data_IF_535227185534
#
_entry.id   IF_535227185534
#
_cell.length_a   1.000
_cell.length_b   1.000
_cell.length_c   1.000
_cell.angle_alpha   90.00
_cell.angle_beta   90.00
_cell.angle_gamma   90.00
#
_symmetry.space_group_name_H-M   'P 1'
#
loop_
_entity.id
_entity.type
_entity.pdbx_description
1 polymer ?
#
# COMPACT_ATOMS: atom_id res chain seq x y z
N UNK A 1 20.14 -8.32 -33.60
CA UNK A 1 19.62 -6.95 -33.37
C UNK A 1 19.59 -6.32 -32.56
N UNK A 2 19.69 -5.87 -31.65
CA UNK A 2 19.11 -4.94 -30.50
C UNK A 2 18.21 -3.69 -31.11
N UNK A 3 16.66 -4.24 -31.05
CA UNK A 3 15.69 -3.05 -31.17
C UNK A 3 16.53 -1.97 -30.36
N UNK A 4 16.15 -0.81 -31.00
CA UNK A 4 16.90 0.65 -30.02
C UNK A 4 15.68 0.72 -29.34
N UNK A 5 14.66 0.06 -29.02
CA UNK A 5 13.29 0.40 -28.27
C UNK A 5 13.75 -0.15 -27.09
N UNK A 6 14.06 -1.28 -26.98
CA UNK A 6 14.44 -1.81 -25.28
C UNK A 6 16.31 -1.16 -24.77
N UNK A 7 16.67 -1.06 -25.61
CA UNK A 7 18.50 -0.14 -25.37
C UNK A 7 18.13 1.50 -24.90
N UNK A 8 16.98 2.09 -25.57
CA UNK A 8 16.66 2.84 -25.00
C UNK A 8 15.52 3.33 -23.51
N UNK A 9 15.02 2.22 -23.50
CA UNK A 9 14.59 1.79 -22.07
C UNK A 9 15.43 1.58 -21.05
N UNK A 10 16.16 1.00 -21.44
CA UNK A 10 17.17 0.34 -20.19
C UNK A 10 18.13 1.50 -19.87
N UNK A 11 18.88 2.58 -20.88
CA UNK A 11 19.03 3.66 -20.64
C UNK A 11 18.57 4.70 -19.80
N UNK A 12 17.27 4.84 -19.97
CA UNK A 12 16.00 6.05 -19.33
C UNK A 12 15.88 5.41 -17.86
N UNK A 13 15.46 3.95 -17.44
CA UNK A 13 15.87 3.14 -16.34
C UNK A 13 17.22 3.71 -15.84
N UNK A 14 17.93 3.06 -16.05
CA UNK A 14 19.46 3.35 -15.31
C UNK A 14 19.89 5.15 -14.97
N UNK A 15 19.05 6.14 -15.88
CA UNK A 15 19.32 7.19 -15.57
C UNK A 15 18.35 7.94 -14.33
N UNK A 16 17.11 7.20 -14.35
CA UNK A 16 15.81 7.23 -13.48
C UNK A 16 16.40 7.03 -11.93
N UNK A 17 17.33 5.87 -11.98
CA UNK A 17 17.54 5.16 -10.78
C UNK A 17 19.16 6.38 -10.18
N UNK A 18 19.71 6.91 -11.26
CA UNK A 18 20.91 7.57 -10.94
C UNK A 18 20.16 9.14 -10.20
N UNK A 19 19.12 9.34 -10.36
CA UNK A 19 18.93 10.88 -10.03
C UNK A 19 18.07 10.47 -8.72
N UNK A 20 17.18 9.63 -8.54
CA UNK A 20 16.20 9.16 -7.75
C UNK A 20 17.25 8.72 -6.66
N UNK A 21 17.63 7.45 -6.91
CA UNK A 21 18.41 7.16 -5.50
C UNK A 21 17.85 5.39 -5.36
N UNK A 22 18.59 4.41 -5.44
CA UNK A 22 17.83 3.30 -5.09
C UNK A 22 17.39 3.00 -4.32
N UNK A 23 17.25 2.94 -3.15
CA UNK A 23 16.37 3.51 -1.89
C UNK A 23 14.77 3.65 -2.34
N UNK A 24 14.59 5.04 -2.89
CA UNK A 24 13.39 5.59 -3.13
C UNK A 24 12.88 4.72 -4.31
N UNK A 25 13.22 4.84 -5.72
CA UNK A 25 13.20 4.01 -6.52
C UNK A 25 12.70 2.42 -6.41
N UNK A 26 12.92 1.55 -5.42
CA UNK A 26 13.24 0.03 -5.58
C UNK A 26 11.01 0.62 -4.48
N UNK A 27 11.08 1.76 -3.65
CA UNK A 27 9.75 1.90 -3.18
C UNK A 27 8.46 1.94 -4.35
N UNK A 28 8.92 2.02 -5.19
CA UNK A 28 7.46 2.10 -6.16
C UNK A 28 7.32 0.57 -7.04
N UNK A 29 6.28 0.16 -6.83
CA UNK A 29 6.01 -0.71 -7.49
C UNK A 29 6.01 -0.89 -8.85
N UNK A 30 6.06 0.15 -9.63
CA UNK A 30 6.12 0.60 -11.04
C UNK A 30 7.20 -0.28 -11.43
N UNK A 31 7.94 0.87 -10.67
CA UNK A 31 9.60 0.63 -11.32
C UNK A 31 10.14 -0.85 -10.70
N UNK A 32 9.35 -1.31 -10.22
CA UNK A 32 10.20 -2.58 -9.81
C UNK A 32 9.76 -3.60 -10.55
N UNK A 33 8.01 -2.88 -11.12
CA UNK A 33 7.84 -3.98 -12.46
C UNK A 33 8.63 -3.92 -13.91
N UNK A 34 9.26 -2.22 -13.68
CA UNK A 34 10.16 -2.34 -14.95
C UNK A 34 11.49 -2.70 -15.14
N UNK A 35 12.05 -2.92 -13.66
CA UNK A 35 13.26 -3.94 -13.75
C UNK A 35 13.18 -5.14 -13.69
N UNK A 36 11.82 -5.61 -13.49
CA UNK A 36 11.22 -6.92 -13.65
C UNK A 36 11.16 -7.21 -15.40
N UNK A 37 10.74 -6.20 -16.15
CA UNK A 37 10.82 -6.14 -17.55
C UNK A 37 12.00 -6.27 -18.05
N UNK A 38 12.99 -5.08 -17.59
CA UNK A 38 14.34 -5.39 -18.31
C UNK A 38 15.10 -6.41 -18.44
N UNK A 39 14.80 -7.08 -16.90
CA UNK A 39 15.69 -8.21 -16.58
C UNK A 39 15.67 -9.42 -17.95
N UNK A 40 13.64 -9.64 -17.79
CA UNK A 40 13.78 -10.59 -18.70
C UNK A 40 14.09 -10.20 -20.27
N UNK A 41 13.98 -8.92 -20.44
CA UNK A 41 14.44 -8.31 -22.16
C UNK A 41 16.19 -8.87 -22.61
N UNK A 42 16.52 -8.48 -21.11
CA UNK A 42 17.88 -8.64 -20.94
C UNK A 42 18.30 -9.74 -21.27
N UNK A 43 17.87 -10.69 -20.17
CA UNK A 43 18.14 -12.62 -20.26
C UNK A 43 17.72 -12.90 -21.80
N UNK A 44 16.53 -12.61 -22.04
CA UNK A 44 16.27 -13.37 -23.67
C UNK A 44 17.13 -12.81 -24.69
N UNK A 45 17.69 -11.66 -24.21
CA UNK A 45 18.89 -11.52 -25.16
C UNK A 45 20.01 -11.46 -25.32
N UNK A 46 20.51 -12.21 -24.18
CA UNK A 46 22.03 -12.86 -24.11
C UNK A 46 21.58 -14.02 -24.10
N UNK A 47 20.86 -14.86 -24.08
CA UNK A 47 20.54 -16.59 -24.23
C UNK A 47 20.41 -16.50 -25.92
N UNK A 48 19.76 -15.46 -26.53
CA UNK A 48 19.73 -15.39 -28.20
C UNK A 48 21.52 -15.33 -28.68
N UNK A 49 22.07 -14.25 -28.41
CA UNK A 49 23.50 -13.72 -28.53
C UNK A 49 24.26 -15.05 -28.19
N UNK A 50 24.37 -15.88 -27.06
CA UNK A 50 24.99 -17.04 -26.80
C UNK A 50 25.08 -18.22 -27.58
N UNK A 51 23.48 -18.16 -28.22
CA UNK A 51 23.06 -19.27 -29.09
C UNK A 51 23.91 -19.05 -30.12
N UNK A 52 23.52 -17.75 -30.72
CA UNK A 52 24.30 -17.24 -32.00
C UNK A 52 25.49 -17.31 -32.17
N UNK A 53 26.06 -17.09 -30.76
CA UNK A 53 27.70 -17.08 -30.61
C UNK A 53 28.43 -18.31 -30.81
N UNK A 54 27.86 -19.36 -29.83
CA UNK A 54 27.83 -20.86 -29.28
C UNK A 54 27.71 -21.42 -31.26
N UNK A 55 26.89 -21.22 -31.55
CA UNK A 55 26.93 -21.70 -33.23
C UNK A 55 27.55 -21.44 -33.88
N UNK A 56 28.20 -19.91 -33.69
CA UNK A 56 29.07 -19.65 -34.88
C UNK A 56 30.26 -19.93 -34.34
N UNK A 57 31.18 -20.23 -33.28
CA UNK A 57 32.17 -20.26 -33.06
C UNK A 57 32.31 -22.02 -33.50
N UNK A 58 31.46 -22.92 -32.70
CA UNK A 58 31.63 -24.55 -33.08
C UNK A 58 31.41 -24.64 -34.80
N UNK A 59 30.73 -23.67 -35.30
CA UNK A 59 30.75 -24.13 -37.27
C UNK A 59 32.41 -23.40 -37.59
N UNK A 60 32.75 -22.37 -36.83
CA UNK A 60 34.16 -22.20 -37.26
C UNK A 60 35.04 -23.50 -36.92
N UNK A 61 35.04 -24.26 -35.70
CA UNK A 61 35.78 -25.01 -35.62
C UNK A 61 35.35 -26.34 -36.20
N UNK A 62 34.66 -26.89 -36.51
CA UNK A 62 34.11 -28.05 -36.87
C UNK A 62 32.70 -27.77 -37.75
N UNK A 63 33.08 -27.52 -39.03
CA UNK A 63 31.84 -27.29 -40.03
C UNK A 63 30.37 -27.92 -40.48
N UNK A 64 31.57 -29.98 -39.83
CA UNK A 64 30.67 -31.00 -40.38
C UNK A 64 29.94 -31.90 -38.96
N UNK A 65 30.48 -30.82 -38.02
CA UNK A 65 30.14 -31.35 -36.65
C UNK A 65 28.57 -31.56 -36.69
N UNK A 66 27.70 -32.57 -35.83
CA UNK A 66 25.97 -32.34 -35.71
C UNK A 66 26.21 -31.67 -34.61
N UNK A 67 26.38 -31.20 -33.62
CA UNK A 67 26.54 -29.50 -33.15
C UNK A 67 26.83 -28.53 -33.79
N UNK A 68 27.18 -28.27 -34.82
CA UNK A 68 26.82 -26.86 -35.69
C UNK A 68 25.29 -27.00 -36.26
N UNK A 69 25.06 -28.98 -36.68
CA UNK A 69 23.63 -28.64 -37.32
C UNK A 69 22.76 -28.43 -36.44
N UNK A 70 23.27 -28.84 -35.46
CA UNK A 70 22.12 -28.62 -34.11
C UNK A 70 21.54 -27.06 -33.68
N UNK A 71 22.56 -26.41 -33.21
CA UNK A 71 22.61 -25.01 -33.75
C UNK A 71 22.28 -23.99 -34.62
N UNK A 72 22.33 -24.33 -35.94
CA UNK A 72 22.55 -23.68 -37.10
C UNK A 72 20.94 -23.91 -38.36
N UNK A 73 20.64 -24.94 -38.04
CA UNK A 73 19.19 -25.91 -39.14
C UNK A 73 18.56 -26.70 -38.40
N UNK A 74 19.01 -27.31 -37.10
CA UNK A 74 18.03 -28.10 -36.45
C UNK A 74 16.32 -27.56 -36.26
N UNK A 75 15.24 -28.29 -37.02
CA UNK A 75 14.34 -28.08 -37.07
C UNK A 75 14.09 -28.34 -35.18
N UNK A 76 12.58 -26.79 -34.78
CA UNK A 76 12.10 -27.52 -33.70
C UNK A 76 11.63 -28.59 -33.25
N UNK A 77 11.17 -29.21 -34.03
CA UNK A 77 11.00 -30.70 -33.17
C UNK A 77 12.01 -31.58 -32.73
N UNK A 78 13.35 -31.35 -33.34
CA UNK A 78 14.73 -31.94 -33.29
C UNK A 78 15.24 -30.99 -31.73
N UNK A 79 14.67 -30.00 -31.27
CA UNK A 79 15.34 -29.36 -30.31
C UNK A 79 15.02 -30.22 -28.86
N UNK A 80 15.64 -29.89 -27.74
CA UNK A 80 15.42 -30.35 -26.68
C UNK A 80 14.51 -29.58 -26.01
N UNK A 81 13.97 -29.99 -24.57
CA UNK A 81 13.03 -28.96 -24.09
C UNK A 81 13.44 -28.17 -23.39
N UNK A 82 15.07 -28.23 -23.03
CA UNK A 82 15.39 -27.30 -22.36
C UNK A 82 16.25 -26.63 -22.94
N UNK A 83 16.14 -25.98 -24.38
CA UNK A 83 16.84 -25.62 -25.58
C UNK A 83 17.11 -23.93 -25.02
N UNK A 84 18.36 -23.34 -24.83
CA UNK A 84 17.90 -21.75 -24.62
C UNK A 84 17.82 -20.90 -25.41
N UNK A 85 17.32 -21.42 -27.10
CA UNK A 85 16.50 -20.77 -27.99
C UNK A 85 15.06 -21.05 -27.62
N UNK A 86 14.81 -21.78 -27.47
CA UNK A 86 12.93 -21.47 -26.91
C UNK A 86 12.86 -21.14 -25.79
N UNK A 87 13.95 -21.24 -24.44
CA UNK A 87 13.62 -20.98 -23.19
C UNK A 87 13.60 -19.33 -23.69
N UNK A 88 14.67 -18.14 -24.39
CA UNK A 88 14.75 -17.02 -24.77
C UNK A 88 13.28 -16.25 -25.38
N UNK A 89 12.59 -17.64 -26.61
CA UNK A 89 11.41 -16.98 -26.98
C UNK A 89 10.33 -17.04 -25.80
N UNK A 90 10.17 -18.03 -24.90
CA UNK A 90 9.44 -17.86 -24.01
C UNK A 90 9.39 -16.73 -23.13
N UNK A 91 10.91 -16.50 -22.48
CA UNK A 91 11.13 -15.38 -21.98
C UNK A 91 10.56 -13.73 -23.21
N UNK A 92 10.73 -13.62 -24.06
CA UNK A 92 10.44 -12.56 -25.12
C UNK A 92 8.86 -12.36 -25.20
N UNK A 93 8.21 -13.59 -25.13
CA UNK A 93 6.84 -13.85 -25.05
C UNK A 93 6.09 -12.89 -23.79
N UNK A 94 6.72 -13.71 -22.38
CA UNK A 94 6.35 -13.27 -21.35
C UNK A 94 6.39 -11.75 -21.19
N UNK A 95 7.92 -11.39 -21.35
CA UNK A 95 7.88 -10.04 -20.87
C UNK A 95 7.24 -8.92 -22.20
N UNK A 96 6.86 -9.59 -23.50
CA UNK A 96 5.99 -8.58 -24.33
C UNK A 96 4.48 -8.44 -23.42
N UNK A 97 4.37 -9.58 -23.37
CA UNK A 97 2.71 -9.25 -22.28
C UNK A 97 2.92 -8.23 -20.84
N UNK A 98 3.81 -8.36 -20.41
CA UNK A 98 4.63 -7.30 -19.17
C UNK A 98 4.60 -6.02 -20.10
N UNK A 99 5.11 -5.86 -20.92
CA UNK A 99 5.55 -4.65 -21.29
C UNK A 99 4.15 -3.54 -21.74
N UNK A 100 2.96 -4.88 -22.42
CA UNK A 100 2.02 -4.01 -22.04
C UNK A 100 0.64 -3.35 -21.08
N UNK A 101 1.65 -4.36 -19.77
CA UNK A 101 0.77 -3.92 -18.53
C UNK A 101 1.17 -2.43 -18.36
N UNK A 102 2.34 -1.55 -18.59
CA UNK A 102 3.28 -0.25 -18.62
C UNK A 102 1.87 0.96 -19.21
N UNK A 103 1.19 0.54 -20.33
CA UNK A 103 0.18 0.87 -20.72
C UNK A 103 -0.91 1.58 -18.91
N UNK A 104 -0.62 0.53 -18.40
CA UNK A 104 -1.83 0.90 -16.69
C UNK A 104 -1.07 2.68 -16.08
N UNK A 105 0.28 2.97 -16.27
CA UNK A 105 1.06 3.75 -15.44
C UNK A 105 0.83 5.11 -16.19
N UNK A 106 0.12 5.16 -17.48
CA UNK A 106 -0.75 6.55 -17.98
C UNK A 106 -2.40 6.73 -17.57
N UNK A 107 -2.53 5.53 -17.25
CA UNK A 107 -4.15 5.40 -16.84
C UNK A 107 -4.72 6.72 -15.92
N UNK A 108 -3.49 7.05 -15.11
CA UNK A 108 -3.76 8.39 -14.01
C UNK A 108 -3.93 9.82 -14.57
N UNK A 109 -3.46 9.97 -15.86
CA UNK A 109 -3.43 11.01 -16.80
C UNK A 109 -4.89 11.56 -17.28
N UNK A 110 -6.53 10.45 -17.41
CA UNK A 110 -7.94 10.22 -17.41
C UNK A 110 -8.37 10.39 -15.95
N UNK A 111 -9.03 11.18 -15.97
CA UNK A 111 -10.11 11.16 -14.79
C UNK A 111 -10.85 9.95 -14.25
N UNK A 112 -11.57 8.90 -15.19
CA UNK A 112 -12.15 8.37 -14.89
C UNK A 112 -11.54 7.21 -14.41
N UNK A 113 -10.55 6.89 -15.46
CA UNK A 113 -9.23 5.84 -15.49
C UNK A 113 -8.42 5.96 -14.09
N UNK A 114 -8.01 7.12 -14.07
CA UNK A 114 -7.10 7.02 -12.86
C UNK A 114 -7.78 7.21 -11.59
N UNK A 115 -8.95 7.60 -11.23
CA UNK A 115 -9.67 7.13 -9.84
C UNK A 115 -9.68 5.66 -9.71
N UNK A 116 -10.26 5.10 -10.71
CA UNK A 116 -10.53 3.17 -10.61
C UNK A 116 -9.57 2.62 -10.41
N UNK A 117 -7.99 3.11 -11.15
CA UNK A 117 -6.77 2.43 -11.48
C UNK A 117 -6.08 2.58 -9.84
N UNK A 118 -6.52 3.67 -9.13
CA UNK A 118 -6.02 3.52 -7.48
C UNK A 118 -6.86 3.15 -6.66
N UNK A 119 -7.91 3.33 -6.90
CA UNK A 119 -8.95 2.29 -6.18
C UNK A 119 -8.46 0.76 -6.19
N UNK A 120 -8.26 0.48 -7.45
CA UNK A 120 -8.10 -1.11 -7.51
C UNK A 120 -6.51 -1.03 -6.82
N UNK A 121 -5.20 -0.02 -6.65
CA UNK A 121 -4.42 -0.07 -6.08
C UNK A 121 -4.33 -0.42 -4.52
N UNK A 122 -5.75 -0.10 -4.18
CA UNK A 122 -5.51 -0.24 -2.45
C UNK A 122 -6.30 -1.14 -2.20
N UNK A 123 -7.66 -1.59 -2.91
CA UNK A 123 -8.11 -2.91 -2.76
C UNK A 123 -7.39 -3.94 -2.75
N UNK A 124 -5.92 -3.88 -3.20
CA UNK A 124 -5.38 -5.45 -3.56
C UNK A 124 -4.63 -5.63 -1.84
N UNK A 125 -4.48 -4.81 -1.36
CA UNK A 125 -4.50 -5.47 0.00
C UNK A 125 -5.15 -5.95 0.43
N UNK A 126 -6.24 -5.69 0.58
CA UNK A 126 -7.60 -5.91 1.38
C UNK A 126 -7.69 -7.83 0.23
N UNK A 127 -7.95 -7.42 -0.97
CA UNK A 127 -7.49 -8.93 -1.84
C UNK A 127 -6.35 -9.84 -1.74
N UNK A 128 -4.91 -9.56 -1.53
CA UNK A 128 -3.62 -10.52 -0.79
C UNK A 128 -4.48 -11.11 0.66
N UNK A 129 -4.49 -10.17 1.52
CA UNK A 129 -5.04 -11.05 3.03
C UNK A 129 -5.87 -12.04 2.29
N UNK A 130 -7.67 -11.57 1.86
CA UNK A 130 -8.29 -12.43 1.58
C UNK A 130 -7.56 -13.90 0.33
N UNK A 131 -6.97 -13.83 -0.40
CA UNK A 131 -5.67 -14.87 -0.68
C UNK A 131 -5.32 -15.64 -0.74
N UNK A 132 -4.53 -15.23 0.68
CA UNK A 132 -3.95 -16.02 1.64
C UNK A 132 -4.51 -16.93 2.38
N UNK A 133 -6.22 -16.38 2.81
CA UNK A 133 -7.39 -17.69 3.17
C UNK A 133 -7.98 -18.92 1.89
N UNK A 134 -7.40 -18.17 0.92
CA UNK A 134 -8.02 -19.17 -0.50
C UNK A 134 -6.72 -19.99 -0.40
N UNK A 135 -5.59 -19.77 0.14
CA UNK A 135 -4.19 -20.64 -0.31
C UNK A 135 -4.41 -21.41 1.02
N UNK A 136 -4.92 -21.47 1.93
CA UNK A 136 -4.76 -22.33 3.31
C UNK A 136 -5.86 -23.60 2.61
N UNK A 137 -7.47 -23.29 1.98
CA UNK A 137 -8.00 -23.65 1.90
C UNK A 137 -7.96 -24.41 0.62
N UNK A 138 -6.62 -24.23 -0.47
CA UNK A 138 -6.75 -24.82 -1.61
C UNK A 138 -5.74 -25.97 -0.70
N UNK A 139 -4.32 -25.57 -0.42
CA UNK A 139 -3.54 -26.12 0.05
C UNK A 139 -4.23 -27.50 1.53
N UNK A 140 -5.31 -27.58 1.57
CA UNK A 140 -6.34 -28.60 2.96
C UNK A 140 -6.52 -29.74 1.90
N UNK A 141 -7.29 -28.98 0.77
CA UNK A 141 -7.92 -29.67 0.26
C UNK A 141 -7.20 -30.40 -0.74
N UNK A 142 -6.02 -29.76 -1.46
CA UNK A 142 -5.01 -30.47 -2.05
C UNK A 142 -4.35 -31.57 -1.66
N UNK A 143 -3.91 -31.44 -0.18
CA UNK A 143 -3.49 -32.32 0.49
C UNK A 143 -4.53 -33.69 1.03
N UNK A 144 -5.67 -33.04 1.15
CA UNK A 144 -6.89 -34.21 1.16
C UNK A 144 -7.03 -35.29 0.20
N UNK A 145 -7.05 -34.41 -1.36
CA UNK A 145 -7.31 -35.09 -2.49
C UNK A 145 -6.34 -35.94 -2.79
N UNK A 146 -5.14 -35.46 -2.60
CA UNK A 146 -3.61 -35.83 -3.06
C UNK A 146 -3.26 -37.66 -2.58
N UNK A 147 -3.47 -37.13 -1.08
CA UNK A 147 -3.50 -38.61 -0.68
C UNK A 147 -4.44 -39.88 -0.40
N UNK A 148 -5.74 -39.51 -0.91
CA UNK A 148 -6.60 -39.90 -1.21
C UNK A 148 -6.12 -40.72 -2.57
N UNK A 149 -5.98 -40.23 -3.57
CA UNK A 149 -5.29 -40.61 -5.21
C UNK A 149 -3.98 -41.23 -5.22
N UNK A 150 -3.12 -41.49 -3.86
CA UNK A 150 -1.87 -41.39 -4.27
C UNK A 150 -2.14 -43.08 -4.42
N UNK A 151 -2.92 -43.51 -3.85
CA UNK A 151 -2.68 -44.69 -4.03
C UNK A 151 -3.41 -45.37 -5.21
N UNK A 152 -3.55 -44.91 -5.74
CA UNK A 152 -4.73 -45.64 -7.04
C UNK A 152 -3.80 -44.78 -8.29
N UNK A 153 -2.82 -45.06 -8.46
CA UNK A 153 -2.14 -44.46 -9.73
C UNK A 153 -2.73 -44.78 -11.10
N UNK A 154 -3.76 -45.52 -11.22
CA UNK A 154 -4.32 -46.08 -12.70
C UNK A 154 -4.44 -45.10 -13.43
N UNK A 155 -5.46 -44.14 -12.98
CA UNK A 155 -5.73 -43.17 -13.56
C UNK A 155 -4.18 -42.20 -13.51
N UNK A 156 -3.38 -41.48 -14.45
CA UNK A 156 -2.37 -40.41 -14.23
C UNK A 156 -3.13 -39.68 -14.27
N UNK A 157 -3.74 -39.18 -13.70
CA UNK A 157 -4.55 -37.39 -13.59
C UNK A 157 -4.73 -37.38 -12.62
N UNK A 158 -4.73 -38.08 -11.30
CA UNK A 158 -4.55 -37.62 -9.68
C UNK A 158 -3.71 -38.49 -9.05
N UNK A 159 -3.13 -37.94 -7.84
CA UNK A 159 -1.98 -38.50 -7.30
C UNK A 159 -0.50 -38.19 -6.69
N UNK A 160 -0.22 -37.27 -8.03
CA UNK A 160 0.89 -36.50 -8.11
C UNK A 160 0.29 -35.01 -7.78
N UNK A 161 1.16 -34.63 -6.57
CA UNK A 161 0.88 -33.06 -5.97
C UNK A 161 1.08 -32.21 -6.85
N UNK A 162 1.50 -32.05 -8.28
CA UNK A 162 1.58 -30.83 -9.09
C UNK A 162 0.80 -31.03 -9.98
N UNK A 163 -0.03 -32.18 -10.68
CA UNK A 163 -1.71 -32.37 -10.86
C UNK A 163 -2.54 -32.10 -10.57
N UNK A 164 -2.54 -32.19 -9.27
CA UNK A 164 -3.36 -32.27 -8.19
C UNK A 164 -4.18 -30.91 -8.14
N UNK A 165 -2.78 -30.24 -7.91
CA UNK A 165 -2.78 -28.51 -7.89
C UNK A 165 -3.47 -28.33 -8.69
N UNK A 166 -2.79 -28.33 -10.73
CA UNK A 166 -3.21 -27.71 -11.24
C UNK A 166 -5.12 -28.38 -11.41
N UNK A 167 -5.25 -29.71 -11.23
CA UNK A 167 -6.45 -30.13 -11.41
C UNK A 167 -7.50 -28.68 -10.50
N UNK A 168 -7.20 -28.65 -9.11
CA UNK A 168 -7.73 -27.99 -8.16
C UNK A 168 -7.53 -26.22 -8.75
N UNK A 169 -7.00 -25.90 -9.21
CA UNK A 169 -6.55 -24.89 -9.48
C UNK A 169 -7.29 -24.46 -10.53
N UNK A 170 -7.47 -25.32 -11.85
CA UNK A 170 -8.74 -25.49 -12.97
C UNK A 170 -10.39 -25.71 -12.34
N UNK A 171 -10.29 -26.12 -11.84
CA UNK A 171 -11.97 -26.28 -10.92
C UNK A 171 -12.01 -24.96 -10.21
N UNK A 172 -11.25 -24.07 -9.70
CA UNK A 172 -11.44 -22.58 -9.34
C UNK A 172 -12.42 -21.95 -10.41
N UNK A 173 -11.87 -22.30 -11.55
CA UNK A 173 -12.28 -21.23 -12.58
C UNK A 173 -13.85 -21.83 -13.13
N UNK A 174 -14.24 -23.04 -12.64
CA UNK A 174 -14.99 -24.59 -13.51
C UNK A 174 -14.73 -24.29 -14.33
N UNK A 175 -13.37 -24.66 -15.06
CA UNK A 175 -12.89 -25.64 -16.01
C UNK A 175 -12.59 -26.85 -16.06
N UNK A 176 -12.40 -27.21 -14.68
CA UNK A 176 -12.47 -28.84 -14.81
C UNK A 176 -12.91 -29.57 -15.19
N UNK A 177 -12.79 -30.56 -15.67
CA UNK A 177 -14.01 -32.02 -15.74
C UNK A 177 -13.98 -32.60 -14.30
N UNK A 178 -15.15 -33.19 -13.63
CA UNK A 178 -15.25 -33.49 -12.97
C UNK A 178 -15.47 -35.46 -13.15
N UNK A 179 -15.08 -35.91 -14.53
CA UNK A 179 -14.49 -37.53 -15.05
C UNK A 179 -13.36 -37.73 -14.48
N UNK A 180 -12.13 -36.68 -14.07
CA UNK A 180 -10.93 -37.14 -13.58
C UNK A 180 -11.18 -37.53 -11.84
N UNK A 181 -12.22 -37.56 -11.40
CA UNK A 181 -12.41 -38.14 -10.03
C UNK A 181 -12.89 -39.37 -9.68
N UNK A 182 -13.40 -39.58 -10.93
CA UNK A 182 -14.07 -41.22 -10.93
C UNK A 182 -12.74 -42.51 -11.42
N UNK A 183 -13.37 -43.32 -10.10
CA UNK A 183 -12.52 -44.88 -10.06
C UNK A 183 -13.65 -45.85 -9.72
N UNK A 184 -14.29 -46.15 -10.70
CA UNK A 184 -15.39 -47.16 -11.06
C UNK A 184 -15.13 -48.55 -10.51
N UNK A 185 -13.92 -48.70 -9.91
CA UNK A 185 -13.16 -50.17 -9.62
C UNK A 185 -13.35 -49.92 -8.04
N UNK A 186 -13.47 -48.95 -7.21
CA UNK A 186 -13.18 -48.38 -5.92
C UNK A 186 -14.22 -47.55 -5.59
N UNK A 187 -15.41 -48.34 -5.05
CA UNK A 187 -16.56 -47.75 -4.52
C UNK A 187 -16.38 -46.65 -3.26
N UNK A 188 -15.57 -46.88 -2.69
CA UNK A 188 -15.20 -46.17 -1.30
C UNK A 188 -14.23 -44.98 -1.58
N UNK A 189 -13.68 -45.22 -2.03
CA UNK A 189 -12.74 -44.51 -2.44
C UNK A 189 -12.94 -43.52 -3.69
N UNK A 190 -13.92 -43.82 -4.70
CA UNK A 190 -14.61 -42.74 -5.78
C UNK A 190 -15.85 -42.16 -4.72
N UNK A 191 -16.70 -42.82 -3.94
CA UNK A 191 -17.19 -41.97 -2.84
C UNK A 191 -16.40 -40.36 -2.25
N UNK A 192 -15.51 -41.07 -1.72
CA UNK A 192 -14.54 -40.04 -0.98
C UNK A 192 -14.17 -39.18 -1.68
N UNK A 193 -13.40 -39.14 -2.88
CA UNK A 193 -13.42 -38.34 -3.66
C UNK A 193 -13.96 -37.28 -4.46
N UNK A 194 -15.74 -37.94 -4.75
CA UNK A 194 -16.42 -37.40 -5.12
C UNK A 194 -16.81 -36.19 -3.97
N UNK A 195 -16.74 -36.82 -3.11
CA UNK A 195 -17.81 -36.11 -1.66
C UNK A 195 -16.35 -34.64 -1.79
N UNK A 196 -15.23 -34.96 -1.39
CA UNK A 196 -14.36 -33.95 -1.24
C UNK A 196 -14.10 -33.02 -2.27
N UNK A 197 -14.52 -33.34 -3.73
CA UNK A 197 -14.38 -32.87 -4.74
C UNK A 197 -15.72 -31.78 -4.76
N UNK A 198 -16.71 -32.34 -4.35
CA UNK A 198 -18.27 -31.73 -3.83
C UNK A 198 -17.90 -30.81 -2.80
N UNK A 199 -17.48 -31.10 -2.12
CA UNK A 199 -17.49 -30.06 -1.20
C UNK A 199 -16.55 -28.74 -0.90
N UNK A 200 -15.56 -29.15 -2.22
CA UNK A 200 -14.45 -27.97 -2.30
C UNK A 200 -15.12 -27.13 -3.36
N UNK A 201 -15.54 -27.77 -4.37
CA UNK A 201 -16.31 -27.04 -5.44
C UNK A 201 -17.52 -26.04 -4.40
N UNK A 202 -18.13 -25.99 -3.70
CA UNK A 202 -19.44 -25.60 -2.51
C UNK A 202 -18.69 -24.56 -1.43
N UNK A 203 -17.62 -24.72 -1.17
CA UNK A 203 -16.75 -24.09 -0.10
C UNK A 203 -16.38 -22.53 -1.33
N UNK A 204 -15.15 -23.18 -2.65
CA UNK A 204 -14.55 -22.74 -3.05
C UNK A 204 -15.44 -21.49 -4.05
N UNK A 205 -16.95 -22.00 -4.37
CA UNK A 205 -17.41 -21.09 -5.50
C UNK A 205 -18.89 -20.40 -4.76
N UNK A 206 -19.01 -21.16 -4.29
CA UNK A 206 -20.30 -20.80 -3.05
C UNK A 206 -20.03 -19.54 -1.73
N UNK A 207 -18.72 -20.08 -1.66
CA UNK A 207 -18.65 -19.63 -0.05
C UNK A 207 -17.70 -18.51 -0.11
N UNK A 208 -16.74 -18.79 -0.68
CA UNK A 208 -14.78 -17.80 -1.30
C UNK A 208 -15.23 -16.68 -2.28
N UNK A 209 -16.13 -17.39 -3.19
CA UNK A 209 -16.43 -16.49 -4.44
C UNK A 209 -17.33 -15.20 -4.20
N UNK A 210 -18.30 -15.42 -3.33
CA UNK A 210 -19.08 -14.84 -2.66
C UNK A 210 -18.90 -13.74 -1.91
N UNK A 211 -18.12 -14.17 -1.01
CA UNK A 211 -17.29 -13.50 0.00
C UNK A 211 -16.41 -12.48 -0.77
N UNK A 212 -15.66 -12.61 -1.67
CA UNK A 212 -14.56 -12.23 -2.43
C UNK A 212 -15.72 -10.91 -2.84
N UNK A 213 -16.52 -11.54 -3.88
CA UNK A 213 -17.35 -9.89 -4.62
C UNK A 213 -17.99 -9.12 -3.24
N UNK A 214 -18.17 -9.31 -1.68
CA UNK A 214 -18.91 -8.61 -0.69
C UNK A 214 -17.35 -7.73 -0.42
N UNK A 215 -16.29 -8.33 -0.35
CA UNK A 215 -14.91 -7.76 -0.06
C UNK A 215 -14.56 -6.77 -0.77
N UNK A 216 -14.63 -6.96 -1.88
CA UNK A 216 -14.37 -6.04 -3.01
C UNK A 216 -15.42 -4.70 -3.16
N UNK A 217 -16.55 -5.32 -3.03
CA UNK A 217 -17.59 -4.18 -3.45
C UNK A 217 -17.63 -3.36 -1.95
N UNK A 218 -17.36 -3.32 -0.84
CA UNK A 218 -17.02 -2.93 0.52
C UNK A 218 -16.01 -2.25 0.64
N UNK A 219 -14.72 -2.44 0.63
CA UNK A 219 -13.28 -2.09 0.15
C UNK A 219 -13.69 -0.87 -0.73
N UNK A 220 -14.18 -0.86 -2.25
CA UNK A 220 -14.18 -0.12 -3.25
C UNK A 220 -15.02 0.91 -2.42
N UNK A 221 -16.42 0.86 -2.28
CA UNK A 221 -17.13 1.85 -1.47
C UNK A 221 -16.26 2.86 -0.08
N UNK A 222 -15.93 2.18 0.23
CA UNK A 222 -15.29 2.67 1.64
C UNK A 222 -13.38 3.46 0.92
N UNK A 223 -12.93 3.10 -0.11
CA UNK A 223 -11.89 3.81 -0.44
C UNK A 223 -12.29 4.68 -1.72
N UNK A 224 -13.25 4.38 -2.58
CA UNK A 224 -13.87 5.91 -3.07
C UNK A 224 -13.81 7.24 -3.02
N UNK A 225 -13.91 7.63 -1.69
CA UNK A 225 -14.83 8.65 -1.07
C UNK A 225 -13.04 9.42 -0.71
N UNK A 226 -11.94 8.18 -0.89
CA UNK A 226 -10.53 8.90 -0.89
C UNK A 226 -9.57 9.38 -1.59
N UNK A 227 -10.52 8.32 -3.03
CA UNK A 227 -9.52 8.30 -3.71
C UNK A 227 -8.77 9.86 -5.00
N UNK A 228 -10.09 10.23 -4.85
CA UNK A 228 -9.98 11.43 -5.97
C UNK A 228 -9.06 12.23 -5.60
N UNK A 229 -8.64 12.18 -3.88
CA UNK A 229 -7.46 13.14 -3.45
C UNK A 229 -6.33 12.65 -3.30
N UNK A 230 -5.96 11.38 -3.31
CA UNK A 230 -4.59 10.44 -3.99
C UNK A 230 -4.75 10.45 -5.20
N UNK A 231 -5.77 10.47 -6.10
CA UNK A 231 -5.58 10.58 -7.39
C UNK A 231 -5.05 11.65 -8.16
N UNK A 232 -5.57 12.76 -7.08
CA UNK A 232 -4.64 14.18 -7.46
C UNK A 232 -3.42 14.15 -7.61
N UNK A 233 -2.95 13.55 -6.42
CA UNK A 233 -1.37 13.72 -5.93
C UNK A 233 -0.77 12.43 -7.02
N UNK A 234 -1.50 11.70 -7.38
CA UNK A 234 -0.48 11.21 -8.07
C UNK A 234 -0.43 10.95 -9.67
N UNK A 235 -1.79 11.85 -10.54
CA UNK A 235 -1.61 12.39 -11.07
C UNK A 235 -0.30 13.79 -11.24
N UNK A 236 -0.50 14.85 -10.34
CA UNK A 236 0.49 15.61 -10.11
C UNK A 236 2.00 15.08 -9.98
N UNK A 237 2.18 14.18 -9.39
CA UNK A 237 3.80 13.05 -9.24
C UNK A 237 3.73 12.69 -10.91
N UNK A 238 3.18 12.38 -11.34
CA UNK A 238 3.16 11.86 -13.36
C UNK A 238 3.30 13.29 -13.94
N UNK A 239 2.80 14.41 -13.47
CA UNK A 239 3.29 15.67 -14.04
C UNK A 239 4.41 16.46 -13.70
N UNK A 240 4.65 15.73 -12.34
CA UNK A 240 5.86 16.56 -11.77
C UNK A 240 7.51 15.88 -12.76
N UNK A 241 6.87 14.07 -12.68
CA UNK A 241 8.34 14.11 -13.71
C UNK A 241 8.82 14.24 -15.11
N UNK A 242 7.36 14.64 -16.35
CA UNK A 242 7.81 15.49 -17.14
C UNK A 242 8.61 16.56 -17.07
N UNK A 243 8.52 17.41 -16.11
CA UNK A 243 8.70 19.32 -15.50
C UNK A 243 10.43 18.38 -15.65
N UNK A 244 10.80 17.98 -14.88
CA UNK A 244 12.65 17.59 -14.62
C UNK A 244 13.34 17.18 -15.46
N UNK A 245 14.27 18.59 -15.78
CA UNK A 245 14.91 18.62 -17.20
C UNK A 245 16.38 17.62 -17.14
N UNK A 246 16.20 16.67 -17.92
CA UNK A 246 16.47 15.72 -18.20
C UNK A 246 16.24 14.54 -19.04
N UNK A 247 15.24 14.55 -19.25
CA UNK A 247 14.42 13.51 -19.87
C UNK A 247 13.63 14.19 -21.37
N UNK A 248 14.12 14.90 -22.11
CA UNK A 248 13.86 15.84 -23.26
C UNK A 248 13.02 14.65 -24.51
N UNK A 249 13.88 13.56 -24.76
CA UNK A 249 13.99 12.73 -25.64
C UNK A 249 12.94 11.35 -25.22
N UNK A 250 11.67 11.37 -25.65
CA UNK A 250 11.24 9.98 -25.47
C UNK A 250 11.93 8.57 -26.28
N UNK A 251 11.66 7.95 -25.75
CA UNK A 251 12.35 6.46 -25.95
C UNK A 251 11.58 6.33 -27.35
N UNK A 252 12.27 5.53 -28.57
CA UNK A 252 14.12 5.16 -28.40
C UNK A 252 14.71 6.46 -28.68
N UNK A 253 14.81 7.74 -29.33
CA UNK A 253 15.24 8.92 -29.30
C UNK A 253 16.27 9.16 -28.25
N UNK A 254 16.36 8.63 -27.33
CA UNK A 254 17.30 9.08 -25.83
C UNK A 254 18.87 7.71 -26.26
N UNK A 255 18.64 7.11 -27.24
CA UNK A 255 19.95 6.49 -27.49
C UNK A 255 20.39 6.88 -28.25
N UNK A 256 19.91 8.52 -28.70
CA UNK A 256 21.54 9.24 -30.06
C UNK A 256 22.20 10.59 -28.93
N UNK A 257 22.89 10.06 -27.84
CA UNK A 257 23.30 11.67 -27.39
C UNK A 257 23.23 12.55 -28.31
N UNK A 258 23.26 14.16 -27.65
CA UNK A 258 23.14 14.71 -28.13
C UNK A 258 24.73 14.94 -28.45
N UNK A 259 24.84 15.96 -30.25
CA UNK A 259 26.12 15.80 -30.59
C UNK A 259 27.45 16.79 -29.86
N UNK A 260 26.91 17.48 -28.65
CA UNK A 260 27.35 18.24 -28.00
C UNK A 260 28.09 17.28 -26.82
N UNK A 261 27.38 16.67 -26.26
CA UNK A 261 27.64 15.32 -25.57
C UNK A 261 28.32 14.02 -25.60
N UNK A 262 28.58 14.00 -26.83
CA UNK A 262 29.61 13.15 -27.82
C UNK A 262 30.71 13.95 -27.83
N UNK A 263 30.49 15.40 -28.59
CA UNK A 263 31.75 15.78 -28.47
C UNK A 263 32.75 16.04 -27.38
N UNK A 264 31.76 16.63 -26.53
CA UNK A 264 32.67 16.80 -25.08
C UNK A 264 33.21 15.56 -24.04
N UNK A 265 32.50 14.06 -24.08
CA UNK A 265 32.91 13.07 -24.06
C UNK A 265 33.89 12.18 -24.67
N UNK A 266 34.07 12.34 -25.97
CA UNK A 266 35.45 12.10 -27.09
C UNK A 266 36.08 13.10 -26.50
N UNK A 267 36.14 14.55 -25.95
CA UNK A 267 37.51 15.33 -25.49
C UNK A 267 37.62 15.11 -24.43
N UNK A 268 36.79 14.65 -23.38
CA UNK A 268 37.42 13.91 -22.02
C UNK A 268 38.47 12.22 -21.96
N UNK A 269 38.08 11.56 -22.83
CA UNK A 269 38.08 10.35 -23.50
C UNK A 269 39.56 10.30 -23.79
N UNK A 270 39.69 11.63 -25.05
CA UNK A 270 40.99 11.91 -25.27
C UNK A 270 42.02 12.57 -24.43
N UNK A 271 41.26 13.37 -23.35
CA UNK A 271 41.98 14.14 -22.26
C UNK A 271 42.17 12.97 -21.19
N UNK A 272 41.42 12.05 -21.08
CA UNK A 272 42.30 11.23 -20.13
C UNK A 272 43.09 9.84 -20.79
N UNK A 273 43.10 9.47 -21.97
CA UNK A 273 43.96 8.82 -22.41
C UNK A 273 45.30 9.74 -22.95
N UNK A 274 45.18 11.11 -23.52
CA UNK A 274 46.40 11.32 -24.22
C UNK A 274 47.29 12.89 -22.91
N UNK A 275 46.68 13.07 -22.17
CA UNK A 275 47.72 13.77 -20.94
C UNK A 275 46.55 13.65 -19.41
N UNK A 276 46.94 12.79 -18.44
CA UNK A 276 46.91 12.74 -17.04
C UNK A 276 47.32 14.27 -16.84
N UNK A 277 46.67 15.84 -16.96
CA UNK A 277 47.12 16.53 -16.25
C UNK A 277 45.89 16.97 -15.17
N UNK A 278 46.56 17.42 -13.79
CA UNK A 278 45.22 17.74 -13.00
C UNK A 278 44.22 18.45 -13.56
N UNK A 279 42.65 18.24 -12.74
CA UNK A 279 41.57 18.71 -12.93
C UNK A 279 41.89 20.28 -13.01
N UNK A 280 41.75 21.04 -14.23
CA UNK A 280 42.11 22.42 -14.98
C UNK A 280 40.87 23.02 -13.48
N UNK A 281 41.12 23.78 -12.82
CA UNK A 281 39.57 24.43 -11.87
C UNK A 281 39.12 25.12 -13.02
N UNK A 282 37.38 24.75 -12.43
CA UNK A 282 36.22 25.07 -13.84
C UNK A 282 36.48 26.14 -13.61
N UNK A 283 36.39 27.16 -14.31
CA UNK A 283 36.21 28.94 -14.82
C UNK A 283 34.77 28.86 -15.28
N UNK A 284 33.80 28.31 -14.71
CA UNK A 284 32.68 28.34 -15.05
C UNK A 284 31.82 29.03 -13.91
N UNK A 285 30.88 29.92 -13.99
CA UNK A 285 30.08 30.25 -13.04
C UNK A 285 28.96 29.06 -12.28
N UNK A 286 29.06 28.58 -11.29
CA UNK A 286 27.92 27.33 -10.66
C UNK A 286 26.91 27.75 -11.12
N UNK A 287 26.17 26.88 -11.88
CA UNK A 287 24.59 26.63 -12.19
C UNK A 287 24.23 26.54 -11.01
N UNK A 288 23.08 27.54 -10.51
CA UNK A 288 22.54 27.76 -8.89
C UNK A 288 22.15 26.64 -9.02
N UNK A 289 22.13 25.50 -8.73
CA UNK A 289 21.79 24.54 -7.46
C UNK A 289 20.79 24.90 -6.73
N UNK A 290 19.98 24.46 -6.28
CA UNK A 290 18.85 24.82 -4.84
C UNK A 290 19.87 25.13 -3.88
N UNK A 291 21.12 24.47 -3.47
CA UNK A 291 22.10 24.61 -2.35
C UNK A 291 22.51 25.99 -1.84
N UNK A 292 23.43 26.72 -2.97
CA UNK A 292 23.93 27.43 -3.11
C UNK A 292 23.22 28.80 -3.32
N UNK A 293 21.83 28.87 -3.75
CA UNK A 293 21.11 30.02 -3.33
C UNK A 293 21.37 30.61 -2.44
N UNK A 294 21.54 30.42 -0.88
CA UNK A 294 21.26 30.74 -0.03
C UNK A 294 22.72 31.24 0.53
N UNK A 295 23.90 31.24 -0.05
CA UNK A 295 25.03 32.17 0.34
C UNK A 295 25.54 33.05 -0.71
N UNK A 296 24.74 33.30 -2.13
CA UNK A 296 25.27 34.59 -2.85
C UNK A 296 24.18 35.08 -3.11
N UNK A 297 23.00 35.26 -2.74
CA UNK A 297 21.97 35.82 -2.41
C UNK A 297 21.87 37.35 -1.67
N UNK A 298 22.96 37.48 -1.11
CA UNK A 298 22.99 38.76 0.07
C UNK A 298 22.86 40.03 -0.28
N UNK A 299 21.94 39.71 -1.71
CA UNK A 299 22.18 41.35 -2.67
C UNK A 299 20.94 42.43 -2.61
N UNK A 300 20.05 41.65 -3.12
CA UNK A 300 18.68 42.54 -2.89
C UNK A 300 17.69 41.68 -3.52
N UNK A 301 17.69 40.45 -4.05
CA UNK A 301 16.77 39.30 -4.26
C UNK A 301 16.02 38.82 -3.11
N UNK A 302 17.37 38.00 -2.68
CA UNK A 302 17.12 37.31 -1.69
C UNK A 302 16.18 37.79 0.01
N UNK A 303 16.83 38.81 0.13
CA UNK A 303 15.53 39.48 1.31
C UNK A 303 14.20 39.87 0.60
N UNK A 304 13.86 40.24 -0.27
CA UNK A 304 13.08 40.45 -1.04
C UNK A 304 11.66 39.30 -1.05
N UNK A 305 12.73 37.97 -1.46
CA UNK A 305 11.65 37.11 -2.01
C UNK A 305 11.37 36.45 -0.25
N UNK A 306 12.29 36.39 1.04
CA UNK A 306 12.13 35.78 1.83
C UNK A 306 11.37 36.60 2.77
N UNK A 307 11.23 37.78 2.84
CA UNK A 307 10.19 38.95 2.71
C UNK A 307 8.43 38.97 2.29
N UNK A 308 8.64 38.77 1.22
CA UNK A 308 7.31 38.21 0.54
C UNK A 308 6.73 36.72 0.71
N UNK A 309 7.77 35.83 1.17
CA UNK A 309 7.60 34.38 1.77
C UNK A 309 6.81 34.73 2.55
N UNK A 310 7.49 35.51 3.73
CA UNK A 310 7.02 35.78 5.04
C UNK A 310 5.88 36.66 4.94
N UNK A 311 5.64 37.15 4.37
CA UNK A 311 3.97 38.54 4.16
C UNK A 311 3.18 37.47 4.04
N UNK A 312 3.22 36.69 2.86
CA UNK A 312 2.41 35.77 2.20
C UNK A 312 2.01 34.68 3.45
N UNK A 313 2.85 34.36 3.97
CA UNK A 313 2.19 33.14 5.00
C UNK A 313 1.93 33.80 6.44
N UNK A 314 2.07 34.71 6.78
CA UNK A 314 1.69 35.45 7.72
C UNK A 314 0.03 36.24 7.31
N UNK A 315 -0.21 36.75 6.12
CA UNK A 315 -1.71 36.65 5.26
C UNK A 315 -2.30 35.73 5.40
N UNK A 316 -1.77 34.20 4.87
CA UNK A 316 -2.37 32.82 4.83
C UNK A 316 -2.59 32.17 6.02
N UNK A 317 -1.82 32.80 7.06
CA UNK A 317 -1.98 32.30 8.91
C UNK A 317 -3.43 33.50 9.51
N UNK A 318 -3.25 34.40 8.97
CA UNK A 318 -4.15 35.11 9.41
C UNK A 318 -5.76 34.40 9.06
N UNK A 319 -5.89 34.61 7.45
CA UNK A 319 -6.90 34.07 7.03
C UNK A 319 -7.33 32.82 7.74
N UNK A 320 -6.38 31.55 7.56
CA UNK A 320 -6.61 30.37 8.46
C UNK A 320 -7.18 30.95 9.81
N UNK A 321 -6.72 31.37 10.36
CA UNK A 321 -7.08 31.93 12.19
C UNK A 321 -8.80 32.48 12.25
N UNK A 322 -8.63 33.54 10.95
CA UNK A 322 -10.02 34.16 10.92
C UNK A 322 -11.10 32.90 10.79
N UNK A 323 -11.09 32.07 9.28
CA UNK A 323 -11.78 31.13 8.97
C UNK A 323 -12.08 29.84 9.91
N UNK A 324 -11.06 29.64 10.81
CA UNK A 324 -11.72 28.96 12.28
C UNK A 324 -12.06 29.33 12.98
N UNK A 325 -12.44 30.22 13.40
CA UNK A 325 -12.80 31.27 14.44
C UNK A 325 -14.21 31.53 13.80
N UNK A 326 -14.68 31.57 12.91
CA UNK A 326 -15.92 31.58 11.98
C UNK A 326 -16.58 30.77 12.01
N UNK A 327 -15.79 29.29 11.75
CA UNK A 327 -16.23 28.12 11.27
C UNK A 327 -16.79 27.31 13.36
N UNK A 328 -16.01 27.90 13.79
CA UNK A 328 -16.45 27.59 15.26
C UNK A 328 -17.19 28.06 16.23
N UNK A 329 -17.29 29.45 15.85
CA UNK A 329 -18.67 30.29 16.03
C UNK A 329 -19.89 30.07 15.24
N UNK A 330 -19.96 29.44 14.05
CA UNK A 330 -21.17 29.00 13.98
C UNK A 330 -21.26 27.61 14.22
N UNK A 331 -20.25 26.64 14.19
CA UNK A 331 -20.74 25.40 15.14
C UNK A 331 -21.40 25.57 16.34
N UNK A 332 -20.98 26.30 17.11
CA UNK A 332 -21.34 26.94 19.02
C UNK A 332 -22.53 27.27 18.10
N UNK A 333 -23.21 28.06 17.18
CA UNK A 333 -24.38 28.92 16.86
C UNK A 333 -25.42 27.68 16.49
N UNK A 334 -25.00 26.58 16.01
CA UNK A 334 -25.74 25.78 15.67
C UNK A 334 -26.02 24.60 17.22
N UNK A 335 -24.90 24.52 17.78
CA UNK A 335 -25.42 24.17 19.12
C UNK A 335 -26.14 24.32 20.34
N UNK A 336 -25.98 25.59 20.02
CA UNK A 336 -26.88 26.74 20.80
C UNK A 336 -28.48 26.59 20.62
N UNK A 337 -28.04 26.83 19.20
CA UNK A 337 -29.61 26.10 18.41
C UNK A 337 -30.30 25.25 18.51
N UNK A 338 -29.85 24.26 19.04
CA UNK A 338 -30.39 22.80 19.34
C UNK A 338 -30.82 22.16 20.55
N UNK A 339 -29.77 23.50 21.14
CA UNK A 339 -30.06 23.30 22.66
C UNK A 339 -31.77 24.06 23.26
N UNK A 340 -31.47 25.39 22.33
CA UNK A 340 -32.80 26.25 22.26
C UNK A 340 -33.63 25.22 22.49
N UNK A 341 -33.80 24.53 21.20
CA UNK A 341 -34.97 23.92 20.24
C UNK A 341 -35.68 22.74 21.19
N UNK A 342 -34.68 22.56 21.67
CA UNK A 342 -34.57 21.41 22.90
C UNK A 342 -35.18 21.50 24.49
N UNK A 343 -34.93 22.75 24.36
CA UNK A 343 -35.19 23.59 25.51
C UNK A 343 -36.83 23.78 25.81
N UNK A 344 -37.18 24.36 24.45
CA UNK A 344 -38.32 24.74 23.71
C UNK A 344 -39.50 23.97 23.96
N UNK A 345 -38.72 22.50 23.29
CA UNK A 345 -39.83 21.37 23.41
C UNK A 345 -40.29 20.97 24.18
N UNK A 346 -39.30 20.88 25.50
CA UNK A 346 -39.70 20.84 27.16
C UNK A 346 -40.38 21.05 28.13
N UNK A 347 -40.55 22.53 27.44
CA UNK A 347 -41.16 24.02 28.35
C UNK A 347 -42.67 23.63 27.66
N UNK A 348 -42.88 23.48 26.21
CA UNK A 348 -44.14 23.10 25.40
C UNK A 348 -44.82 21.67 26.33
N UNK A 349 -43.80 20.68 26.18
CA UNK A 349 -44.07 19.45 27.11
C UNK A 349 -44.55 19.56 28.83
N UNK A 350 -43.66 20.70 29.59
CA UNK A 350 -44.37 20.87 30.80
C UNK A 350 -45.58 21.83 30.89
N UNK A 351 -45.50 22.87 29.93
CA UNK A 351 -47.18 23.30 29.35
C UNK A 351 -47.99 22.53 29.17
N UNK A 352 -48.17 21.60 28.73
CA UNK A 352 -49.27 20.37 28.18
C UNK A 352 -49.48 19.85 29.34
N UNK A 353 -48.38 19.45 30.20
CA UNK A 353 -49.02 18.45 31.32
C UNK A 353 -49.26 19.47 32.12
N UNK A 354 -49.24 20.91 32.36
CA UNK A 354 -49.70 21.70 33.81
C UNK A 354 -51.26 22.42 33.36
N UNK A 355 -51.56 21.92 31.80
CA UNK A 355 -52.72 22.74 31.37
C UNK A 355 -53.66 20.89 31.70
N UNK A 356 -52.94 19.89 31.03
CA UNK A 356 -53.84 18.68 31.94
C UNK A 356 -54.16 18.51 33.30
N UNK A 357 -53.05 18.69 34.32
CA UNK A 357 -53.14 19.21 35.90
C UNK A 357 -54.50 20.03 36.18
N UNK A 358 -54.65 21.31 35.07
CA UNK A 358 -55.30 22.25 36.02
C UNK A 358 -56.67 21.93 35.19
N UNK A 359 -56.74 21.05 33.84
CA UNK A 359 -58.14 20.67 33.68
C UNK A 359 -58.46 19.41 34.47
N UNK A 360 -57.49 18.67 35.28
CA UNK A 360 -57.83 17.27 36.06
C UNK A 360 -58.62 18.20 37.61
N UNK A 361 -58.63 19.34 38.12
CA UNK A 361 -59.06 19.65 38.92
C UNK A 361 -60.51 20.63 38.76
N UNK A 362 -61.45 19.86 39.16
CA UNK A 362 -62.52 20.63 39.01
C UNK A 362 -63.14 22.05 39.66
N UNK A 363 -63.40 22.90 38.78
CA UNK A 363 -63.82 24.38 38.75
C UNK A 363 -65.86 23.96 39.54
N UNK A 364 -66.21 23.63 40.68
CA UNK A 364 -67.17 24.90 41.67
C UNK A 364 -67.25 24.38 42.86
N UNK A 365 -67.98 25.20 43.83
CA UNK A 365 -67.58 24.81 45.11
C UNK A 365 -69.07 24.86 46.05
N UNK A 366 -69.04 23.90 47.23
CA UNK A 366 -70.00 23.46 48.23
C UNK A 366 -69.03 22.83 49.03
N UNK A 367 -70.04 22.81 50.30
CA UNK A 367 -69.20 22.89 51.53
C UNK A 367 -69.11 21.58 52.56
N UNK A 368 -67.73 21.42 52.95
CA UNK A 368 -67.80 20.51 54.08
C UNK A 368 -66.22 19.91 54.63
N UNK A 369 -65.93 20.52 55.78
CA UNK A 369 -64.82 20.12 56.73
C UNK A 369 -63.77 20.62 56.79
N UNK A 370 -63.11 21.15 57.39
CA UNK A 370 -61.86 21.78 57.49
C UNK A 370 -61.02 20.87 58.72
N UNK A 371 -60.12 20.09 57.92
CA UNK A 371 -58.82 19.86 58.43
C UNK A 371 -57.76 18.83 57.23
N UNK A 372 -58.56 18.47 56.30
CA UNK A 372 -57.43 17.16 55.53
C UNK A 372 -56.48 18.20 54.65
N UNK A 373 -56.86 19.52 53.80
CA UNK A 373 -56.09 19.67 53.18
C UNK A 373 -54.86 20.23 53.42
N UNK A 374 -54.70 20.88 54.45
CA UNK A 374 -53.42 21.04 55.32
C UNK A 374 -52.31 20.20 55.12
N UNK A 375 -53.04 18.35 55.50
CA UNK A 375 -51.74 17.78 55.30
C UNK A 375 -51.57 17.56 53.83
N UNK A 376 -51.97 17.22 52.72
CA UNK A 376 -51.33 17.37 51.37
C UNK A 376 -50.95 18.28 50.69
N UNK A 377 -50.95 19.61 51.00
CA UNK A 377 -50.67 20.56 50.77
C UNK A 377 -48.68 20.75 51.55
N UNK A 378 -48.67 20.28 52.23
CA UNK A 378 -47.90 19.93 53.65
C UNK A 378 -46.93 18.94 53.02
N UNK A 379 -47.59 17.89 52.69
CA UNK A 379 -46.87 16.72 51.72
C UNK A 379 -45.97 17.71 50.41
N UNK A 380 -46.86 18.39 50.00
CA UNK A 380 -45.85 18.40 48.62
C UNK A 380 -45.13 19.74 48.98
N UNK A 381 -45.09 20.66 49.35
CA UNK A 381 -44.24 21.50 49.65
C UNK A 381 -42.77 21.23 50.33
N UNK A 382 -42.90 20.05 51.16
CA UNK A 382 -42.11 19.30 51.54
C UNK A 382 -41.47 18.35 50.36
N UNK A 383 -42.15 17.41 49.65
CA UNK A 383 -41.27 17.20 48.34
C UNK A 383 -41.23 17.69 47.60
N UNK A 384 -41.58 18.51 47.53
CA UNK A 384 -40.51 19.76 46.47
C UNK A 384 -39.52 20.53 46.91
N UNK A 385 -39.14 21.06 48.39
CA UNK A 385 -38.17 21.29 49.08
C UNK A 385 -37.15 20.11 49.00
N UNK A 386 -37.38 18.93 49.20
CA UNK A 386 -36.56 17.74 49.22
C UNK A 386 -36.12 17.51 47.77
N UNK A 387 -36.27 17.54 46.59
CA UNK A 387 -36.28 17.28 45.44
C UNK A 387 -35.30 19.26 45.24
N UNK A 388 -35.39 20.63 45.69
CA UNK A 388 -34.38 20.80 45.61
C UNK A 388 -32.73 21.20 46.54
N UNK A 389 -33.42 20.33 47.42
CA UNK A 389 -32.52 20.30 48.11
C UNK A 389 -31.53 18.89 47.91
N UNK A 390 -31.80 18.20 47.25
CA UNK A 390 -30.92 16.97 46.52
C UNK A 390 -30.12 18.10 45.15
N UNK A 391 -30.90 18.75 44.77
CA UNK A 391 -30.09 20.03 43.48
C UNK A 391 -29.18 20.45 44.04
N UNK A 392 -29.40 21.05 44.97
CA UNK A 392 -28.22 22.17 45.93
C UNK A 392 -26.87 21.20 46.52
N UNK A 393 -27.49 19.90 46.96
CA UNK A 393 -26.15 19.17 47.45
C UNK A 393 -25.46 18.28 46.07
N UNK A 394 -26.08 18.15 45.10
CA UNK A 394 -25.24 17.81 44.05
C UNK A 394 -24.70 19.01 43.45
N UNK A 395 -24.80 20.66 43.54
CA UNK A 395 -24.09 21.43 43.32
C UNK A 395 -23.00 22.04 44.88
N UNK A 396 -23.18 21.06 45.78
CA UNK A 396 -22.41 22.00 47.11
C UNK A 396 -21.64 20.87 47.64
N UNK A 397 -20.90 20.11 47.33
CA UNK A 397 -20.01 18.92 47.72
C UNK A 397 -18.44 19.29 47.20
N UNK A 398 -17.90 20.66 46.98
CA UNK A 398 -16.35 20.27 47.25
C UNK A 398 -16.11 21.78 48.53
N UNK A 399 -15.74 21.30 50.04
CA UNK A 399 -15.04 22.31 50.79
C UNK A 399 -14.06 23.21 50.84
N UNK A 400 -13.96 24.13 51.62
CA UNK A 400 -13.14 25.28 51.01
C UNK A 400 -11.92 24.93 51.10
N UNK A 401 -10.94 25.46 50.55
CA UNK A 401 -9.22 25.30 50.00
C UNK A 401 -8.66 25.88 51.46
N UNK A 402 -7.42 25.44 51.60
CA UNK A 402 -6.14 26.42 51.77
C UNK A 402 -4.76 25.71 51.96
N UNK A 403 -3.76 26.09 51.18
CA UNK A 403 -3.50 26.54 50.21
C UNK A 403 -2.11 25.80 49.70
N UNK A 404 -1.99 25.59 48.20
CA UNK A 404 -0.68 25.18 47.54
C UNK A 404 -0.21 26.73 46.13
N UNK A 405 0.87 26.77 46.10
CA UNK A 405 1.71 27.69 45.52
C UNK A 405 1.43 27.94 44.17
N UNK A 406 1.23 29.61 43.38
CA UNK A 406 1.26 29.42 41.99
C UNK A 406 3.04 29.52 41.49
N UNK A 407 2.94 28.44 40.35
CA UNK A 407 4.24 28.61 40.28
C UNK A 407 4.21 29.11 38.40
N UNK A 408 4.57 29.55 38.23
CA UNK A 408 4.63 30.17 36.95
C UNK A 408 5.71 29.49 35.99
N UNK A 409 5.43 28.82 34.93
CA UNK A 409 6.54 28.31 33.89
C UNK A 409 6.12 29.18 32.19
N UNK A 410 5.81 30.31 31.57
CA UNK A 410 7.15 30.46 31.13
C UNK A 410 7.96 29.33 30.35
N UNK A 411 8.03 29.39 28.66
CA UNK A 411 8.04 28.23 27.54
C UNK A 411 9.14 28.35 27.25
N UNK A 412 9.42 26.74 27.38
CA UNK A 412 10.55 25.95 26.49
C UNK A 412 10.18 24.81 25.46
N UNK A 413 10.82 25.43 23.99
CA UNK A 413 10.79 24.86 23.12
C UNK A 413 10.77 23.60 22.78
N UNK A 414 9.96 22.80 21.89
CA UNK A 414 10.57 21.57 20.85
C UNK A 414 9.21 21.61 20.04
N UNK A 415 9.30 21.87 18.79
CA UNK A 415 10.27 21.00 17.68
C UNK A 415 9.74 20.29 16.90
N UNK A 416 9.00 21.00 15.85
CA UNK A 416 8.41 20.02 14.32
C UNK A 416 9.35 18.89 14.41
N UNK A 417 8.25 17.71 14.74
CA UNK A 417 8.85 16.63 13.92
C UNK A 417 7.75 15.74 13.35
N UNK A 418 8.08 15.34 12.02
CA UNK A 418 7.47 14.84 11.12
C UNK A 418 6.87 13.35 11.51
N UNK A 419 5.85 13.15 11.77
CA UNK A 419 4.81 11.59 11.73
C UNK A 419 4.75 11.44 10.10
N UNK A 420 5.53 10.91 9.78
CA UNK A 420 5.78 10.02 8.05
C UNK A 420 5.72 8.81 8.69
N UNK A 421 5.09 7.83 7.85
CA UNK A 421 4.39 6.47 8.70
C UNK A 421 6.01 5.72 7.98
N UNK A 422 6.61 5.03 8.71
CA UNK A 422 7.43 3.58 8.72
C UNK A 422 6.72 2.48 9.32
N UNK A 423 5.95 1.35 8.92
CA UNK A 423 6.27 0.55 9.45
C UNK A 423 7.02 -0.71 8.73
N UNK A 424 8.10 -0.94 9.51
CA UNK A 424 9.12 -2.63 9.22
C UNK A 424 10.01 -2.12 9.98
N UNK A 425 9.72 -3.06 11.12
CA UNK A 425 10.50 -3.42 12.40
C UNK A 425 11.84 -3.77 12.08
N UNK A 426 12.98 -3.49 12.86
CA UNK A 426 14.44 -4.40 13.07
C UNK A 426 14.63 -4.09 14.46
N UNK A 427 15.08 -4.87 15.06
CA UNK A 427 15.46 -5.21 16.21
C UNK A 427 16.82 -3.83 16.18
N UNK A 428 17.13 -3.23 17.58
CA UNK A 428 17.43 -2.77 18.06
C UNK A 428 18.70 -3.17 19.09
N UNK A 429 19.93 -2.87 19.13
CA UNK A 429 20.69 -3.91 20.07
C UNK A 429 20.67 -3.33 21.66
N UNK A 430 21.83 -4.13 22.69
CA UNK A 430 21.81 -3.99 24.08
C UNK A 430 21.96 -2.73 24.36
N UNK A 431 21.96 -2.21 25.65
CA UNK A 431 23.19 -2.49 26.43
C UNK A 431 22.75 -2.69 27.69
N UNK A 432 23.97 -3.60 28.52
CA UNK A 432 24.12 -3.76 30.10
C UNK A 432 23.79 -2.92 31.59
N UNK A 433 23.32 -3.80 32.57
CA UNK A 433 24.72 -3.34 33.81
C UNK A 433 24.66 -4.72 34.80
N UNK A 434 25.54 -5.47 35.02
CA UNK A 434 26.08 -5.69 35.88
C UNK A 434 25.37 -6.45 36.95
N UNK A 435 25.59 -7.60 37.27
CA UNK A 435 25.94 -8.70 38.29
C UNK A 435 27.40 -9.73 38.06
N UNK A 436 27.95 -9.57 38.64
CA UNK A 436 29.36 -10.14 39.38
C UNK A 436 29.23 -12.02 39.43
N UNK A 437 29.87 -12.46 39.07
CA UNK A 437 30.62 -13.91 39.22
C UNK A 437 30.33 -15.37 40.28
N UNK A 438 30.60 -16.36 39.00
CA UNK A 438 31.33 -17.13 39.56
C UNK A 438 31.87 -18.20 38.58
N UNK A 439 33.09 -18.43 38.48
CA UNK A 439 33.76 -19.46 37.65
C UNK A 439 34.07 -20.57 38.07
N UNK A 440 33.02 -22.05 37.84
CA UNK A 440 33.75 -22.79 38.51
C UNK A 440 33.90 -23.90 36.90
N UNK A 441 35.51 -24.51 36.30
CA UNK A 441 35.41 -25.35 35.63
C UNK A 441 35.19 -26.39 35.68
N UNK A 442 34.87 -27.54 35.17
CA UNK A 442 35.46 -28.85 34.55
C UNK A 442 34.97 -29.81 33.42
N UNK A 443 36.22 -29.79 32.32
CA UNK A 443 36.19 -30.93 31.73
C UNK A 443 35.49 -31.74 30.46
N UNK A 444 36.36 -31.96 29.37
CA UNK A 444 36.28 -32.04 28.22
C UNK A 444 36.51 -34.37 28.75
N UNK A 445 35.52 -34.74 28.01
CA UNK A 445 35.48 -36.35 28.43
C UNK A 445 34.96 -36.93 26.88
N UNK A 446 35.85 -37.31 25.90
CA UNK A 446 35.76 -38.38 24.74
C UNK A 446 34.88 -39.60 25.20
N UNK A 447 34.31 -39.78 23.60
CA UNK A 447 34.16 -41.32 23.38
C UNK A 447 32.80 -42.43 23.79
N UNK A 448 32.13 -43.15 22.90
CA UNK A 448 32.04 -44.32 22.76
C UNK A 448 31.06 -44.86 21.26
N UNK A 449 31.70 -45.24 20.18
CA UNK A 449 30.43 -45.62 19.47
C UNK A 449 30.55 -47.15 19.87
N UNK A 450 29.55 -47.70 19.85
CA UNK A 450 28.72 -49.47 19.58
C UNK A 450 27.44 -48.88 19.54
N UNK A 451 26.47 -49.71 18.74
CA UNK A 451 27.07 -50.73 17.61
C UNK A 451 26.00 -50.92 16.85
#
# INVERSE_FOLDING_TARGET
MLRPAPAGFFWYECKEVWIEGLHSYLLDLWNCLDIVILSLYLASFTLRVLVAGRGHLHCLDAPSSPECYYFTRAGRHEWQPEDPQFVAEVLFAVTSMLSFTRLAYILPAHESLGTLQISIGKMIDDMIRFMFILMIILTAFLCGLNNTYVYYQESQRLGNFNETFQFLFWTMFGMAEYSVVDMPQYGLAEFVGRALYGIFTIVMVIVLLNMLIAMITNSFQKIEDDADVEWKFARSKLYLSYFREGLTLPVPFNVIPTPKSLFYSVRGIVRFVCCSKPKRQQDYPPIPTIANATLEDVGLGGESRRSYRLQVVKALVQRYIDTARREFEESRRKDLGNRITELNKSVSRLHTEVKRLHHSLPAHPAPASPLDGASVLHRYILRVQDNFQNFSQAAGSSGPGSPAQVMVHQDGAWGLGRKAGAWFGRPSPNPLSSARTHCEQIDAGSVRVTS
#
